data_IF_112398110337
#
_entry.id   IF_112398110337
#
_cell.length_a   1.000
_cell.length_b   1.000
_cell.length_c   1.000
_cell.angle_alpha   90.00
_cell.angle_beta   90.00
_cell.angle_gamma   90.00
#
_symmetry.space_group_name_H-M   'P 1'
#
loop_
_entity.id
_entity.type
_entity.pdbx_description
1 polymer ?
#
# COMPACT_ATOMS: atom_id res chain seq x y z
N UNK A 1 3.18 -8.97 -14.58
CA UNK A 1 3.46 -7.87 -14.56
C UNK A 1 4.62 -8.01 -13.97
N UNK A 2 5.86 -7.46 -14.01
CA UNK A 2 7.34 -7.04 -12.77
C UNK A 2 6.68 -6.26 -11.48
N UNK A 3 6.57 -6.34 -10.42
CA UNK A 3 6.84 -5.88 -9.13
C UNK A 3 7.67 -4.28 -9.21
N UNK A 4 6.94 -3.18 -9.04
CA UNK A 4 7.67 -2.16 -9.60
C UNK A 4 9.00 -2.44 -8.29
N UNK A 5 10.31 -1.69 -8.45
CA UNK A 5 10.95 -1.61 -7.41
C UNK A 5 10.87 -0.17 -6.93
N UNK A 6 10.66 -0.74 -5.34
CA UNK A 6 10.30 0.78 -4.45
C UNK A 6 11.02 0.75 -3.33
N UNK A 7 11.28 2.27 -2.89
CA UNK A 7 11.93 2.71 -1.10
C UNK A 7 11.19 2.91 -0.57
N UNK A 8 12.05 3.24 0.63
CA UNK A 8 11.90 4.04 1.34
C UNK A 8 11.63 5.60 0.79
N UNK A 9 10.13 6.26 1.83
CA UNK A 9 10.32 7.38 1.49
C UNK A 9 9.73 7.41 -0.65
N UNK A 10 9.48 6.46 -1.23
CA UNK A 10 9.18 7.26 -2.66
C UNK A 10 7.21 7.07 -1.82
N UNK A 11 6.83 7.67 -2.76
CA UNK A 11 5.01 7.75 -3.16
C UNK A 11 4.58 6.16 -4.05
N UNK A 12 3.21 5.92 -3.62
CA UNK A 12 2.83 4.69 -4.84
C UNK A 12 1.09 5.06 -5.05
N UNK A 13 0.78 4.92 -5.74
CA UNK A 13 -1.14 4.51 -6.13
C UNK A 13 -1.14 3.58 -5.54
N UNK A 14 -2.26 3.54 -4.29
CA UNK A 14 -2.43 2.09 -4.11
C UNK A 14 -4.19 2.30 -4.63
N UNK A 15 -5.05 1.02 -4.63
CA UNK A 15 -6.31 1.01 -5.53
C UNK A 15 -6.95 -0.26 -4.67
N UNK A 16 -7.73 -0.35 -4.43
CA UNK A 16 -9.02 -1.74 -4.19
C UNK A 16 -9.62 -1.75 -5.06
N UNK A 17 -9.47 -1.86 -6.19
CA UNK A 17 -9.70 -2.23 -7.80
C UNK A 17 -9.16 -1.50 -8.31
N UNK A 18 -9.22 -2.77 -9.80
CA UNK A 18 -8.50 -2.08 -10.66
C UNK A 18 -8.78 -0.58 -11.22
N UNK A 19 -10.03 -0.06 -10.97
CA UNK A 19 -11.04 0.85 -12.08
C UNK A 19 -10.69 2.03 -11.36
N UNK A 20 -10.44 1.47 -9.84
CA UNK A 20 -10.25 3.10 -8.80
C UNK A 20 -8.83 3.55 -9.56
N UNK A 21 -9.75 5.25 -9.24
CA UNK A 21 -8.37 6.13 -9.52
C UNK A 21 -7.39 6.18 -8.20
N UNK A 22 -7.44 4.99 -7.46
CA UNK A 22 -6.26 5.63 -6.61
C UNK A 22 -6.28 6.45 -5.13
N UNK A 23 -5.59 6.00 -4.22
CA UNK A 23 -5.20 6.89 -3.16
C UNK A 23 -3.31 6.99 -3.01
N UNK A 24 -2.80 8.10 -3.23
CA UNK A 24 -1.47 8.25 -3.26
C UNK A 24 -1.04 7.94 -1.90
N UNK A 25 -0.28 7.43 -1.82
CA UNK A 25 0.10 6.70 -0.12
C UNK A 25 2.46 6.64 -0.40
N UNK A 26 2.75 7.10 0.75
CA UNK A 26 4.00 7.39 1.17
C UNK A 26 5.13 6.16 2.17
N UNK A 27 5.77 5.93 1.21
CA UNK A 27 6.35 4.07 1.88
C UNK A 27 6.88 4.74 2.80
N UNK A 28 6.65 4.58 4.13
CA UNK A 28 7.36 4.35 5.53
C UNK A 28 8.38 3.57 6.01
N UNK A 29 8.13 2.16 5.21
CA UNK A 29 9.24 0.63 5.25
C UNK A 29 8.90 0.19 4.52
N UNK A 30 9.76 -0.71 4.11
CA UNK A 30 9.90 -1.94 3.06
C UNK A 30 9.79 -3.06 3.78
N UNK A 31 9.22 -3.79 4.36
CA UNK A 31 9.43 -5.03 4.90
C UNK A 31 10.17 -7.04 3.88
N UNK A 32 10.24 -7.30 4.87
CA UNK A 32 10.59 -8.41 4.10
C UNK A 32 9.71 -9.25 3.63
N UNK A 33 10.06 -9.44 2.27
CA UNK A 33 8.99 -10.69 1.30
C UNK A 33 8.18 -9.10 0.48
N UNK A 34 8.51 -7.96 0.73
CA UNK A 34 7.92 -6.48 -0.29
C UNK A 34 6.95 -6.30 0.18
N UNK A 35 6.20 -6.56 1.50
CA UNK A 35 5.05 -5.77 1.85
C UNK A 35 5.35 -4.13 2.10
N UNK A 36 5.12 -3.42 1.88
CA UNK A 36 5.06 -1.93 2.52
C UNK A 36 3.96 -1.24 3.43
N UNK A 37 4.77 -0.87 4.60
CA UNK A 37 4.43 -0.03 5.41
C UNK A 37 4.02 1.42 4.64
N UNK A 38 2.71 2.05 4.86
CA UNK A 38 2.61 3.30 4.20
C UNK A 38 1.37 4.31 4.93
N UNK A 39 1.63 5.17 4.18
CA UNK A 39 0.76 6.50 4.67
C UNK A 39 -0.10 7.38 3.80
N UNK A 40 -1.32 7.55 4.04
CA UNK A 40 -2.40 7.91 2.89
C UNK A 40 -3.00 8.60 3.56
N UNK A 41 -3.79 9.70 2.89
CA UNK A 41 -5.02 10.86 2.92
C UNK A 41 -6.20 10.18 2.33
N UNK A 42 -6.99 8.91 2.79
CA UNK A 42 -8.50 8.91 2.38
C UNK A 42 -9.24 9.89 2.85
N UNK A 43 -10.05 10.65 1.58
CA UNK A 43 -11.19 11.69 2.28
C UNK A 43 -11.07 12.40 3.68
N UNK A 44 -9.63 12.30 4.40
CA UNK A 44 -9.44 13.20 5.96
C UNK A 44 -7.80 14.11 5.66
N UNK A 45 -7.93 14.88 6.46
CA UNK A 45 -6.57 15.73 6.77
C UNK A 45 -5.40 14.60 7.61
N UNK A 46 -6.18 13.55 8.01
CA UNK A 46 -5.88 12.33 9.04
C UNK A 46 -4.91 11.21 7.99
N UNK A 47 -3.34 10.83 8.62
CA UNK A 47 -2.77 9.92 7.35
C UNK A 47 -3.41 8.54 8.27
N UNK A 48 -4.09 7.76 7.44
CA UNK A 48 -4.42 6.38 7.50
C UNK A 48 -2.72 6.05 7.26
N UNK A 49 -2.56 4.83 8.12
CA UNK A 49 -1.35 3.55 7.88
C UNK A 49 -2.20 2.62 7.87
N UNK A 50 -1.30 1.82 6.73
CA UNK A 50 -1.52 0.59 6.23
C UNK A 50 -0.22 -0.10 5.82
N UNK A 51 -0.58 -1.42 5.63
CA UNK A 51 0.45 -2.80 4.91
C UNK A 51 -0.75 -2.54 3.62
N UNK A 52 0.71 -2.26 2.75
CA UNK A 52 0.19 -2.69 0.98
C UNK A 52 1.20 -3.94 0.55
N UNK A 53 0.34 -4.76 -0.57
CA UNK A 53 0.93 -5.93 -1.18
C UNK A 53 0.97 -5.11 -2.71
N UNK A 54 1.60 -6.18 -3.56
CA UNK A 54 1.24 -5.94 -4.80
C UNK A 54 0.68 -7.24 -5.33
N UNK A 55 -0.66 -6.50 -5.95
CA UNK A 55 -1.35 -7.67 -6.12
C UNK A 55 -1.22 -7.68 -7.77
N UNK A 56 -0.08 -8.37 -8.40
CA UNK A 56 0.39 -8.55 -9.65
C UNK A 56 0.18 -6.81 -10.97
N UNK A 57 -0.27 -6.18 -10.62
CA UNK A 57 -1.01 -4.44 -11.43
C UNK A 57 -0.79 -3.23 -10.60
N UNK A 58 -1.13 -3.43 -9.00
CA UNK A 58 -1.82 -2.13 -8.75
C UNK A 58 -1.13 -2.99 -6.98
N UNK A 59 -0.65 -1.57 -6.21
CA UNK A 59 -0.74 -2.07 -5.20
C UNK A 59 -2.09 -1.69 -4.15
N UNK A 60 -2.66 -2.75 -3.05
CA UNK A 60 -3.62 -2.42 -2.63
C UNK A 60 -2.93 -2.95 -0.84
N UNK A 61 -4.25 -1.85 -0.36
CA UNK A 61 -4.18 -2.21 1.00
C UNK A 61 -4.70 -4.20 1.86
N UNK A 62 -3.86 -4.36 2.09
CA UNK A 62 -4.13 -5.74 2.93
C UNK A 62 -4.18 -5.25 4.67
N UNK A 63 -5.64 -5.73 4.59
CA UNK A 63 -5.79 -5.66 6.40
C UNK A 63 -4.82 -6.67 6.88
N UNK A 64 -4.04 -6.14 7.83
CA UNK A 64 -3.26 -7.07 8.95
C UNK A 64 -4.15 -8.73 9.07
N UNK A 65 -4.33 -9.34 8.68
CA UNK A 65 -5.06 -10.69 9.00
C UNK A 65 -4.54 -10.39 10.24
N UNK A 66 -5.87 -10.56 11.47
CA UNK A 66 -5.97 -10.90 12.60
C UNK A 66 -5.82 -12.32 12.47
N UNK A 67 -4.87 -13.20 13.06
CA UNK A 67 -4.80 -14.54 13.25
C UNK A 67 -5.91 -14.77 13.53
N UNK A 68 -6.27 -15.45 12.58
CA UNK A 68 -7.45 -16.92 12.98
C UNK A 68 -6.88 -17.76 13.62
N UNK A 69 -7.72 -17.27 15.25
CA UNK A 69 -7.38 -18.27 16.32
C UNK A 69 -7.71 -19.67 16.36
#
# INVERSE_FOLDING_TARGET
MERPEVKKGDFITMRERADDPGVEALIYRVEEGGTLFVGYHAYSIRTTKAHAVWADTFWMVTERRKPQK
#
